data_IF_155139617478
#
_entry.id   IF_155139617478
#
_cell.length_a   1.000
_cell.length_b   1.000
_cell.length_c   1.000
_cell.angle_alpha   90.00
_cell.angle_beta   90.00
_cell.angle_gamma   90.00
#
_symmetry.space_group_name_H-M   'P 1'
#
loop_
_entity.id
_entity.type
_entity.pdbx_description
1 polymer ?
#
# COMPACT_ATOMS: atom_id res chain seq x y z
N UNK A 1 30.81 -20.85 7.94
CA UNK A 1 30.65 -21.93 7.31
C UNK A 1 28.95 -21.94 6.91
N UNK A 2 28.75 -21.36 5.67
CA UNK A 2 27.44 -21.26 4.84
C UNK A 2 26.73 -22.97 4.41
N UNK A 3 25.16 -23.16 4.65
CA UNK A 3 24.87 -23.97 4.51
C UNK A 3 23.00 -23.52 3.84
N UNK A 4 23.44 -24.07 2.61
CA UNK A 4 21.92 -23.42 1.59
C UNK A 4 21.07 -24.58 1.33
N UNK A 5 20.16 -24.26 2.20
CA UNK A 5 18.34 -25.43 1.62
C UNK A 5 17.38 -24.34 1.27
N UNK A 6 16.97 -25.15 0.31
CA UNK A 6 15.65 -24.54 -0.54
C UNK A 6 14.31 -24.88 0.27
N UNK A 7 13.98 -23.63 0.16
CA UNK A 7 12.65 -23.22 0.97
C UNK A 7 11.34 -24.50 0.76
N UNK A 8 11.01 -25.27 -0.21
CA UNK A 8 10.16 -26.13 -0.81
C UNK A 8 10.44 -27.59 0.56
N UNK A 9 11.60 -27.42 0.69
CA UNK A 9 12.41 -29.17 1.49
C UNK A 9 12.24 -28.76 3.28
N UNK A 10 11.79 -27.38 3.75
CA UNK A 10 11.95 -27.02 5.03
C UNK A 10 10.47 -26.83 5.41
N UNK A 11 9.91 -27.19 6.59
CA UNK A 11 8.99 -27.16 7.31
C UNK A 11 8.98 -26.99 8.49
N UNK A 12 7.79 -25.82 9.70
CA UNK A 12 7.66 -26.21 10.55
C UNK A 12 7.82 -27.25 11.66
N UNK A 13 7.20 -28.24 11.25
CA UNK A 13 7.49 -29.36 12.32
C UNK A 13 7.85 -30.58 11.03
N UNK A 14 8.87 -31.83 11.93
CA UNK A 14 9.30 -32.38 11.04
C UNK A 14 8.09 -33.39 10.89
N UNK A 15 8.66 -33.77 9.66
CA UNK A 15 7.28 -34.88 8.66
C UNK A 15 8.28 -35.02 7.62
N UNK A 16 7.77 -36.02 6.36
CA UNK A 16 8.48 -37.07 5.97
C UNK A 16 8.65 -36.34 4.77
N UNK A 17 9.73 -36.36 4.19
CA UNK A 17 9.89 -34.91 3.31
C UNK A 17 10.91 -34.05 3.05
N UNK A 18 10.32 -33.57 4.30
CA UNK A 18 11.17 -32.26 4.91
C UNK A 18 11.97 -32.52 6.02
N UNK A 19 12.56 -31.23 6.21
CA UNK A 19 13.59 -30.85 7.77
C UNK A 19 12.85 -30.10 7.95
N UNK A 20 12.65 -29.95 9.30
CA UNK A 20 11.87 -28.87 10.33
C UNK A 20 13.20 -27.52 10.56
N UNK A 21 12.18 -26.39 10.88
CA UNK A 21 13.25 -25.34 11.23
C UNK A 21 14.58 -26.06 12.35
N UNK A 22 13.75 -26.32 13.46
CA UNK A 22 14.07 -27.25 14.46
C UNK A 22 15.43 -28.05 14.18
N UNK A 23 15.03 -28.92 13.17
CA UNK A 23 16.36 -29.87 12.92
C UNK A 23 17.48 -28.83 12.20
N UNK A 24 17.31 -28.13 11.79
CA UNK A 24 18.06 -27.38 10.60
C UNK A 24 19.06 -26.97 12.09
N UNK A 25 18.76 -25.62 13.15
CA UNK A 25 18.81 -25.57 14.36
C UNK A 25 19.89 -25.93 14.82
N UNK A 26 19.59 -27.19 15.30
CA UNK A 26 20.00 -28.23 15.71
C UNK A 26 21.40 -28.55 15.02
N UNK A 27 21.42 -29.05 13.57
CA UNK A 27 22.09 -29.00 12.87
C UNK A 27 23.80 -27.99 13.02
N UNK A 28 22.60 -26.77 12.74
CA UNK A 28 24.03 -25.59 12.91
C UNK A 28 24.39 -25.69 14.06
N UNK A 29 23.86 -25.75 15.11
CA UNK A 29 24.75 -25.89 16.65
C UNK A 29 25.82 -27.24 16.94
N UNK A 30 24.97 -28.50 16.29
CA UNK A 30 26.14 -29.13 16.42
C UNK A 30 27.53 -29.01 15.41
N UNK A 31 27.11 -28.34 14.36
CA UNK A 31 28.58 -28.06 13.42
C UNK A 31 29.15 -26.82 14.18
N UNK A 32 28.79 -25.79 14.60
CA UNK A 32 29.60 -24.94 15.48
C UNK A 32 30.59 -25.56 16.70
N UNK A 33 29.69 -26.54 17.13
CA UNK A 33 30.70 -26.96 18.33
C UNK A 33 31.56 -28.22 17.62
N UNK A 34 31.32 -28.62 16.62
CA UNK A 34 32.16 -29.60 16.65
C UNK A 34 33.19 -29.52 15.32
N UNK A 35 33.26 -28.42 15.02
CA UNK A 35 34.49 -27.70 14.00
C UNK A 35 34.93 -26.18 14.54
N UNK A 36 34.33 -26.03 15.25
CA UNK A 36 34.41 -24.84 15.70
C UNK A 36 34.60 -23.40 15.22
N UNK A 37 33.49 -23.40 13.71
CA UNK A 37 33.19 -22.89 12.97
C UNK A 37 31.87 -22.12 12.79
N UNK A 38 31.87 -20.95 12.33
CA UNK A 38 30.81 -19.93 12.84
C UNK A 38 29.66 -20.93 11.67
N UNK A 39 28.49 -21.34 11.78
CA UNK A 39 27.54 -21.81 10.70
C UNK A 39 26.34 -20.96 10.66
N UNK A 40 25.89 -20.55 9.15
CA UNK A 40 25.06 -20.01 9.24
C UNK A 40 23.94 -20.77 8.01
N UNK A 41 22.55 -20.85 7.67
CA UNK A 41 21.52 -21.35 7.38
C UNK A 41 21.09 -20.93 6.51
N UNK A 42 20.84 -20.59 5.48
CA UNK A 42 20.54 -19.50 4.29
C UNK A 42 18.94 -20.33 3.65
N UNK A 43 17.79 -19.77 3.69
CA UNK A 43 16.67 -20.16 2.86
C UNK A 43 16.56 -20.17 1.55
N UNK A 44 17.22 -21.15 0.46
CA UNK A 44 17.08 -20.41 -0.82
C UNK A 44 15.47 -20.27 -1.74
N UNK A 45 15.03 -19.60 -2.21
CA UNK A 45 13.84 -19.78 -2.90
C UNK A 45 13.77 -20.58 -4.11
N UNK A 46 12.53 -21.41 -4.12
CA UNK A 46 12.63 -22.76 -4.47
C UNK A 46 11.42 -22.00 -6.15
N UNK A 47 12.12 -22.43 -7.41
CA UNK A 47 11.27 -22.41 -8.28
C UNK A 47 9.79 -22.47 -8.36
N UNK A 48 9.91 -23.71 -7.80
CA UNK A 48 8.44 -24.47 -7.34
C UNK A 48 7.15 -23.35 -6.24
N UNK A 49 7.73 -22.69 -5.08
CA UNK A 49 7.13 -22.14 -5.17
C UNK A 49 6.58 -20.98 -5.52
N UNK A 50 7.53 -19.85 -5.93
CA UNK A 50 7.42 -19.05 -7.14
C UNK A 50 6.37 -19.10 -8.20
N UNK A 51 6.53 -20.27 -8.91
CA UNK A 51 5.12 -20.96 -9.49
C UNK A 51 4.08 -20.68 -8.82
N UNK A 52 3.89 -21.78 -7.83
CA UNK A 52 2.93 -21.79 -6.99
C UNK A 52 1.97 -20.61 -6.62
N UNK A 53 2.77 -19.36 -6.12
CA UNK A 53 3.04 -17.75 -5.67
C UNK A 53 2.14 -17.07 -7.20
N UNK A 54 2.80 -17.37 -8.25
CA UNK A 54 2.56 -16.74 -9.56
C UNK A 54 0.75 -17.17 -9.44
N UNK A 55 0.44 -18.51 -9.27
CA UNK A 55 -0.45 -19.06 -9.71
C UNK A 55 -1.59 -18.57 -8.76
N UNK A 56 -1.69 -18.47 -7.69
CA UNK A 56 -1.99 -17.58 -6.51
C UNK A 56 -2.19 -15.81 -6.85
N UNK A 57 -1.36 -14.81 -7.30
CA UNK A 57 -1.28 -13.84 -8.01
C UNK A 57 -2.66 -13.87 -9.36
N UNK A 58 -2.58 -14.63 -10.24
CA UNK A 58 -3.39 -14.85 -11.29
C UNK A 58 -4.60 -14.77 -10.97
N UNK A 59 -5.26 -15.68 -9.59
CA UNK A 59 -6.46 -16.08 -9.09
C UNK A 59 -6.92 -15.08 -8.85
N UNK A 60 -5.85 -13.91 -7.32
CA UNK A 60 -6.87 -13.14 -7.07
C UNK A 60 -6.98 -11.88 -7.71
N UNK A 61 -6.03 -11.53 -9.02
CA UNK A 61 -6.47 -10.40 -10.14
C UNK A 61 -7.64 -10.53 -10.49
N UNK A 62 -8.03 -12.09 -11.48
CA UNK A 62 -9.19 -12.17 -11.87
C UNK A 62 -10.26 -12.03 -10.76
N UNK A 63 -10.35 -12.71 -9.87
CA UNK A 63 -11.10 -12.51 -8.64
C UNK A 63 -11.86 -10.93 -8.35
N UNK A 64 -10.80 -10.15 -7.68
CA UNK A 64 -10.94 -8.79 -7.30
C UNK A 64 -10.35 -7.78 -8.54
N UNK A 65 -10.31 -7.81 -9.84
CA UNK A 65 -9.70 -6.81 -11.36
C UNK A 65 -9.97 -5.28 -10.89
N UNK A 66 -11.05 -5.35 -10.22
CA UNK A 66 -11.30 -3.73 -9.87
C UNK A 66 -10.67 -3.41 -8.73
N UNK A 67 -9.95 -4.22 -8.08
CA UNK A 67 -9.41 -3.57 -6.95
C UNK A 67 -7.70 -4.22 -6.56
N UNK A 68 -7.50 -5.08 -7.00
CA UNK A 68 -6.11 -5.47 -6.92
C UNK A 68 -5.53 -5.40 -7.93
N UNK A 69 -4.59 -4.40 -7.58
CA UNK A 69 -3.62 -4.17 -8.44
C UNK A 69 -2.38 -5.66 -9.13
N UNK A 70 -1.74 -5.83 -8.05
CA UNK A 70 -0.93 -6.60 -7.71
C UNK A 70 -0.70 -7.25 -6.81
N UNK A 71 0.14 -8.53 -6.50
CA UNK A 71 0.63 -9.15 -5.70
C UNK A 71 1.31 -10.09 -5.30
N UNK A 72 2.03 -10.29 -4.58
CA UNK A 72 3.50 -11.00 -4.37
C UNK A 72 3.25 -11.54 -3.17
N UNK A 73 3.52 -12.68 -3.61
CA UNK A 73 3.73 -14.23 -2.16
C UNK A 73 4.71 -14.52 -1.66
N UNK A 74 5.31 -14.05 -0.70
CA UNK A 74 6.82 -14.46 0.05
C UNK A 74 6.91 -15.41 0.79
N UNK A 75 7.36 -16.78 0.69
CA UNK A 75 7.12 -18.12 1.39
C UNK A 75 8.80 -17.89 2.11
N UNK A 76 7.74 -18.19 3.42
CA UNK A 76 9.11 -18.36 4.54
C UNK A 76 9.65 -19.59 4.61
N UNK A 77 8.75 -20.88 4.00
CA UNK A 77 8.85 -22.24 3.76
C UNK A 77 7.56 -22.84 3.27
N UNK A 78 8.12 -24.71 3.10
CA UNK A 78 6.56 -24.94 1.94
C UNK A 78 5.25 -24.54 2.24
N UNK A 79 5.09 -23.74 3.93
CA UNK A 79 3.67 -23.88 4.27
C UNK A 79 3.56 -22.63 4.98
N UNK A 80 4.58 -21.72 5.09
CA UNK A 80 4.23 -20.33 5.64
C UNK A 80 4.26 -19.19 4.53
N UNK A 81 3.35 -18.64 4.20
CA UNK A 81 3.54 -17.47 3.29
C UNK A 81 3.32 -15.87 3.61
N UNK A 82 4.07 -15.10 3.59
CA UNK A 82 3.43 -13.74 3.81
C UNK A 82 2.85 -13.00 2.21
N UNK A 83 2.05 -12.51 2.64
CA UNK A 83 1.34 -11.73 1.26
C UNK A 83 1.30 -10.04 1.63
N UNK A 84 1.62 -9.82 0.25
CA UNK A 84 1.61 -8.34 -0.37
C UNK A 84 0.65 -7.86 -1.15
N UNK A 85 -0.38 -7.18 -0.68
CA UNK A 85 -1.24 -7.04 -1.78
C UNK A 85 -1.26 -5.69 -2.08
N UNK A 86 -0.62 -4.63 -3.47
CA UNK A 86 -1.18 -3.54 -4.00
C UNK A 86 -2.53 -3.15 -4.58
N UNK A 87 -2.70 -2.10 -3.97
CA UNK A 87 -4.32 -1.77 -4.46
C UNK A 87 -4.45 -0.93 -5.19
N UNK A 88 -5.46 -0.94 -5.76
CA UNK A 88 -5.63 -0.14 -7.32
C UNK A 88 -6.39 1.40 -6.94
N UNK A 89 -7.03 1.26 -5.32
CA UNK A 89 -7.70 2.81 -5.18
C UNK A 89 -7.87 2.90 -3.57
N UNK A 90 -8.40 3.48 -2.47
CA UNK A 90 -8.54 3.17 -1.31
C UNK A 90 -9.38 2.10 -1.03
N UNK A 91 -9.67 1.35 -0.51
CA UNK A 91 -10.22 -0.21 -0.52
C UNK A 91 -11.19 0.07 1.15
N UNK A 92 -12.62 -0.16 1.19
CA UNK A 92 -13.23 -0.12 2.34
C UNK A 92 -12.71 -1.24 2.88
N UNK A 93 -12.74 -1.62 4.57
CA UNK A 93 -12.64 -2.88 5.21
C UNK A 93 -13.94 -3.97 5.01
N UNK A 94 -14.52 -3.98 4.43
CA UNK A 94 -15.72 -4.87 4.05
C UNK A 94 -15.01 -6.10 2.36
N UNK A 95 -14.12 -4.90 1.74
CA UNK A 95 -13.62 -5.52 0.74
C UNK A 95 -12.28 -6.07 0.74
N UNK A 96 -11.41 -5.77 1.88
CA UNK A 96 -10.38 -6.32 2.37
C UNK A 96 -10.61 -7.54 3.27
N UNK A 97 -11.68 -8.19 4.12
CA UNK A 97 -12.00 -8.63 4.83
C UNK A 97 -12.50 -9.82 3.24
N UNK A 98 -13.40 -9.60 2.88
CA UNK A 98 -13.40 -10.89 1.42
C UNK A 98 -12.05 -11.05 0.56
N UNK A 99 -11.06 -10.46 0.50
CA UNK A 99 -10.30 -10.77 -0.04
C UNK A 99 -9.16 -11.91 1.15
N UNK A 100 -9.13 -11.35 2.29
CA UNK A 100 -8.50 -12.09 3.66
C UNK A 100 -9.62 -13.62 3.59
N UNK A 101 -11.24 -13.79 3.32
CA UNK A 101 -11.40 -14.22 3.38
C UNK A 101 -11.08 -15.82 2.26
N UNK A 102 -11.28 -15.00 0.80
CA UNK A 102 -10.85 -15.33 -0.47
C UNK A 102 -8.98 -16.23 -0.04
N UNK A 103 -8.43 -15.18 0.14
CA UNK A 103 -6.93 -15.99 0.83
C UNK A 103 -6.82 -17.31 1.43
N UNK A 104 -7.45 -17.25 2.41
CA UNK A 104 -7.45 -18.30 3.64
C UNK A 104 -8.46 -19.73 2.75
N UNK A 105 -9.22 -19.24 2.06
CA UNK A 105 -10.25 -20.24 1.03
C UNK A 105 -8.88 -21.05 0.17
N UNK A 106 -8.13 -20.68 -0.56
CA UNK A 106 -6.99 -21.37 -1.59
C UNK A 106 -5.76 -21.62 -0.83
N UNK A 107 -5.68 -21.15 0.10
CA UNK A 107 -4.05 -21.16 1.02
C UNK A 107 -4.69 -22.79 2.12
N UNK A 108 -6.27 -22.60 2.80
CA UNK A 108 -5.84 -23.81 3.93
C UNK A 108 -6.17 -24.85 2.80
N UNK A 109 -6.47 -25.50 1.98
CA UNK A 109 -6.96 -26.89 1.30
C UNK A 109 -5.33 -27.08 0.65
N UNK A 110 -3.96 -26.49 0.31
CA UNK A 110 -2.67 -26.36 0.21
C UNK A 110 -2.39 -26.59 1.76
N UNK A 111 -2.17 -26.40 2.24
CA UNK A 111 -1.74 -26.44 3.70
C UNK A 111 -0.62 -25.35 4.14
N UNK A 112 -0.98 -24.57 3.57
CA UNK A 112 -0.16 -23.15 3.92
C UNK A 112 -0.95 -22.28 4.52
N UNK A 113 -0.42 -21.85 6.09
CA UNK A 113 -0.72 -20.81 6.44
C UNK A 113 0.06 -19.57 6.28
N UNK A 114 -1.15 -18.38 6.57
CA UNK A 114 -0.78 -17.15 6.01
C UNK A 114 -0.29 -16.46 7.17
N UNK A 115 1.10 -15.87 7.04
CA UNK A 115 1.19 -15.42 8.41
C UNK A 115 1.21 -14.03 8.30
N UNK A 116 1.37 -13.23 7.20
CA UNK A 116 1.38 -11.86 7.34
C UNK A 116 0.61 -11.66 6.13
N UNK A 117 -0.46 -10.99 6.31
CA UNK A 117 -1.03 -9.88 4.98
C UNK A 117 -0.85 -8.44 5.21
N UNK A 118 -0.11 -7.51 4.38
CA UNK A 118 0.24 -6.61 3.89
C UNK A 118 -0.37 -5.66 3.27
N UNK A 119 -0.96 -4.77 3.13
CA UNK A 119 -1.64 -3.72 2.28
C UNK A 119 -0.65 -2.55 1.30
N UNK A 120 -0.15 -3.02 0.69
CA UNK A 120 0.32 -1.61 0.12
C UNK A 120 -1.03 -0.63 -0.55
N UNK A 121 -1.14 0.22 0.82
CA UNK A 121 -1.97 1.01 1.15
C UNK A 121 -1.51 2.49 -0.05
N UNK A 122 -1.87 2.90 -1.18
CA UNK A 122 -1.68 3.91 -1.84
C UNK A 122 -1.83 5.14 -1.06
N UNK A 123 -0.50 5.91 -1.16
CA UNK A 123 -0.55 7.21 -0.46
C UNK A 123 -1.17 8.34 -1.29
N UNK A 124 -2.85 8.85 -0.32
CA UNK A 124 -3.58 9.68 -1.23
C UNK A 124 -3.32 10.84 -0.18
N UNK A 125 -4.12 11.88 -0.98
CA UNK A 125 -3.95 13.31 -0.04
C UNK A 125 -5.16 13.24 1.05
N UNK A 126 -4.93 13.77 2.33
CA UNK A 126 -6.17 13.82 3.55
C UNK A 126 -7.18 15.25 2.55
N UNK A 127 -8.26 14.79 3.41
CA UNK A 127 -8.99 16.39 2.82
C UNK A 127 -8.74 17.75 3.39
N UNK A 128 -7.56 18.18 4.59
CA UNK A 128 -7.12 19.00 5.16
C UNK A 128 -5.69 19.17 3.64
N UNK A 129 -4.92 18.51 3.19
CA UNK A 129 -3.81 18.96 2.19
C UNK A 129 -4.77 19.19 0.89
N UNK A 130 -6.09 18.26 0.63
CA UNK A 130 -7.03 18.98 -0.46
C UNK A 130 -7.26 20.21 -0.24
N UNK A 131 -7.99 20.51 0.27
CA UNK A 131 -8.44 22.11 0.93
C UNK A 131 -6.93 23.07 1.27
N UNK A 132 -5.65 22.73 1.78
CA UNK A 132 -5.13 23.31 1.54
C UNK A 132 -4.12 23.63 0.44
N UNK A 133 -4.34 22.85 -0.57
CA UNK A 133 -3.97 23.19 -2.02
C UNK A 133 -5.17 24.10 -2.75
N UNK A 134 -6.02 23.42 -2.79
CA UNK A 134 -7.27 24.37 -3.27
C UNK A 134 -7.45 25.61 -2.96
N UNK A 135 -7.07 26.07 -1.60
CA UNK A 135 -6.88 27.71 -0.80
C UNK A 135 -5.64 28.39 -1.37
N UNK A 136 -4.09 27.68 -2.10
CA UNK A 136 -3.14 27.87 -2.76
C UNK A 136 -3.65 28.40 -3.99
N UNK A 137 -4.97 27.66 -4.50
CA UNK A 137 -4.35 27.72 -6.16
C UNK A 137 -6.19 28.08 -6.63
N UNK A 138 -6.91 28.37 -5.47
CA UNK A 138 -8.20 29.02 -6.17
C UNK A 138 -8.26 30.37 -6.65
N UNK A 139 -8.44 31.06 -7.80
CA UNK A 139 -9.93 29.84 -8.05
C UNK A 139 -9.06 28.67 -9.16
N UNK A 140 -9.87 27.22 -8.62
CA UNK A 140 -8.50 26.78 -9.82
C UNK A 140 -9.75 25.41 -10.20
N UNK A 141 -9.31 25.25 -11.78
CA UNK A 141 -10.42 23.45 -12.12
C UNK A 141 -9.64 22.12 -11.70
N UNK A 142 -10.78 21.41 -11.55
CA UNK A 142 -10.26 19.78 -11.07
C UNK A 142 -9.24 19.48 -11.75
N UNK A 143 -9.12 19.49 -13.10
CA UNK A 143 -7.35 18.85 -13.52
C UNK A 143 -6.71 19.54 -13.04
N UNK A 144 -6.56 21.21 -12.75
CA UNK A 144 -5.29 21.99 -12.62
C UNK A 144 -4.89 21.54 -11.01
N UNK A 145 -6.04 21.17 -10.39
CA UNK A 145 -5.78 20.63 -8.62
C UNK A 145 -5.16 19.03 -8.50
N UNK A 146 -5.85 17.99 -9.37
CA UNK A 146 -4.93 16.95 -9.63
C UNK A 146 -3.61 16.94 -9.93
N UNK A 147 -3.46 17.68 -11.17
CA UNK A 147 -1.70 17.91 -11.20
C UNK A 147 -1.06 18.15 -10.54
N UNK A 148 -1.21 19.32 -9.52
CA UNK A 148 -0.24 19.74 -8.37
C UNK A 148 -0.28 18.61 -7.30
N UNK A 149 -1.58 18.12 -6.87
CA UNK A 149 -1.21 16.70 -6.07
C UNK A 149 -0.70 15.92 -6.42
N UNK A 150 -1.17 15.39 -7.86
CA UNK A 150 -0.02 14.63 -8.20
C UNK A 150 1.39 14.14 -8.62
N UNK A 151 1.67 15.76 -8.33
CA UNK A 151 3.67 15.80 -7.79
C UNK A 151 3.72 15.08 -6.48
N UNK A 152 2.93 15.04 -5.51
CA UNK A 152 3.15 14.55 -3.84
C UNK A 152 2.55 13.38 -4.18
N UNK A 153 1.89 13.05 -4.80
CA UNK A 153 0.53 12.09 -5.05
C UNK A 153 0.37 11.08 -6.60
N UNK A 154 1.73 10.21 -6.80
CA UNK A 154 1.37 9.91 -8.31
C UNK A 154 0.58 9.05 -8.90
N UNK A 155 -0.62 8.05 -7.33
CA UNK A 155 -1.29 7.24 -8.17
C UNK A 155 -2.54 8.37 -7.62
N UNK A 156 -2.90 9.91 -7.74
CA UNK A 156 -4.28 9.89 -7.23
C UNK A 156 -4.83 9.84 -8.47
N UNK A 157 -5.87 9.42 -8.90
CA UNK A 157 -7.10 9.15 -9.64
C UNK A 157 -7.76 10.86 -9.82
N UNK A 158 -8.32 11.43 -11.15
CA UNK A 158 -9.61 11.92 -10.87
C UNK A 158 -10.51 11.56 -10.45
N UNK A 159 -11.37 10.91 -10.79
CA UNK A 159 -12.54 10.32 -10.02
C UNK A 159 -12.85 10.48 -9.04
N UNK A 160 -11.58 9.70 -8.10
CA UNK A 160 -11.56 9.74 -6.11
C UNK A 160 -11.71 11.26 -6.07
N UNK A 161 -10.43 12.20 -6.86
CA UNK A 161 -10.05 13.64 -6.20
C UNK A 161 -12.15 14.52 -6.39
N UNK A 162 -12.26 14.20 -7.36
CA UNK A 162 -13.73 14.61 -7.97
C UNK A 162 -14.95 13.91 -6.66
N UNK A 163 -14.64 13.00 -6.24
CA UNK A 163 -15.70 12.05 -4.66
C UNK A 163 -15.16 13.62 -3.86
N UNK A 164 -13.85 13.64 -3.53
CA UNK A 164 -13.66 13.86 -2.33
C UNK A 164 -13.89 15.65 -2.52
N UNK A 165 -13.76 16.11 -3.09
CA UNK A 165 -14.68 17.82 -3.56
C UNK A 165 -15.77 18.29 -3.44
N UNK A 166 -16.95 16.89 -3.92
CA UNK A 166 -17.96 16.72 -4.09
C UNK A 166 -18.10 16.56 -2.27
N UNK A 167 -17.84 16.00 -1.36
CA UNK A 167 -17.85 16.05 -0.30
C UNK A 167 -17.63 16.75 0.80
N UNK A 168 -16.69 17.73 0.27
CA UNK A 168 -16.34 19.29 0.71
C UNK A 168 -17.43 20.32 0.52
N UNK A 169 -17.64 20.08 -0.93
CA UNK A 169 -19.09 21.05 -1.17
C UNK A 169 -20.65 20.86 -0.55
N UNK A 170 -20.84 19.25 0.10
CA UNK A 170 -21.77 18.56 0.45
C UNK A 170 -21.32 19.63 2.53
N UNK A 171 -20.10 19.52 2.64
CA UNK A 171 -19.79 20.16 4.00
C UNK A 171 -19.94 21.28 4.06
N UNK A 172 -20.30 22.51 3.06
CA UNK A 172 -19.96 23.52 2.65
C UNK A 172 -18.56 24.28 2.73
N UNK A 173 -17.57 23.10 2.55
CA UNK A 173 -15.97 24.17 3.00
C UNK A 173 -15.77 24.63 1.66
N UNK A 174 -16.25 24.15 0.29
CA UNK A 174 -15.74 24.11 -0.81
C UNK A 174 -17.13 24.86 -1.59
N UNK A 175 -16.99 25.98 -2.74
CA UNK A 175 -17.96 26.01 -3.64
C UNK A 175 -17.22 25.71 -4.67
N UNK A 176 -18.10 25.18 -5.72
CA UNK A 176 -18.03 25.44 -7.61
C UNK A 176 -18.54 26.26 -8.18
N UNK A 177 -18.14 26.93 -8.84
CA UNK A 177 -18.73 28.32 -9.47
C UNK A 177 -18.72 27.52 -10.63
N UNK A 178 -20.11 27.62 -11.21
CA UNK A 178 -20.83 26.53 -12.32
C UNK A 178 -20.18 27.08 -13.63
N UNK A 179 -20.33 28.16 -13.98
CA UNK A 179 -19.54 29.06 -15.31
C UNK A 179 -18.27 28.27 -15.71
N UNK A 180 -17.10 28.78 -15.18
CA UNK A 180 -15.79 28.31 -15.08
C UNK A 180 -15.17 27.18 -14.33
N UNK A 181 -16.31 26.28 -13.94
CA UNK A 181 -15.93 24.89 -13.66
C UNK A 181 -14.70 24.80 -12.28
N UNK A 182 -14.68 26.03 -11.97
CA UNK A 182 -13.35 26.60 -10.63
C UNK A 182 -14.05 26.11 -9.08
N UNK A 183 -13.19 25.69 -8.34
CA UNK A 183 -13.25 25.48 -6.95
C UNK A 183 -12.86 26.37 -6.11
N UNK A 184 -13.46 26.97 -5.06
CA UNK A 184 -12.90 28.19 -4.37
C UNK A 184 -13.30 27.78 -3.08
N UNK A 185 -12.69 27.90 -1.72
CA UNK A 185 -12.77 27.78 -0.41
C UNK A 185 -13.57 28.70 0.09
N UNK A 186 -14.73 28.44 0.99
CA UNK A 186 -15.11 29.15 2.02
C UNK A 186 -14.93 29.57 2.79
N UNK A 187 -15.46 30.46 3.54
CA UNK A 187 -15.06 30.88 5.24
C UNK A 187 -15.18 29.88 5.84
N UNK A 188 -16.11 28.63 6.05
CA UNK A 188 -16.22 27.25 6.53
C UNK A 188 -14.94 26.29 6.16
N UNK A 189 -14.62 26.69 5.28
CA UNK A 189 -13.47 26.14 4.55
C UNK A 189 -12.33 26.20 5.41
N UNK A 190 -12.18 27.67 5.26
CA UNK A 190 -10.78 28.09 5.69
C UNK A 190 -10.72 28.11 7.43
N UNK A 191 -11.37 27.51 8.04
CA UNK A 191 -11.67 27.66 9.45
C UNK A 191 -11.27 26.27 9.68
N UNK A 192 -11.39 25.46 9.31
CA UNK A 192 -11.17 23.83 9.22
C UNK A 192 -9.37 23.43 9.13
N UNK A 193 -8.86 24.52 8.17
CA UNK A 193 -7.11 24.41 8.06
C UNK A 193 -6.26 25.14 9.75
N UNK A 194 -5.36 24.32 9.90
CA UNK A 194 -4.94 24.79 10.91
C UNK A 194 -3.97 26.39 10.94
N UNK A 195 -4.28 26.85 11.50
CA UNK A 195 -3.40 28.22 12.22
C UNK A 195 -1.90 28.03 11.97
N UNK A 196 -1.12 27.85 10.74
CA UNK A 196 0.04 27.97 10.98
C UNK A 196 0.72 29.27 10.84
N UNK A 197 1.26 29.50 11.65
CA UNK A 197 2.56 31.22 12.01
C UNK A 197 3.17 30.97 10.81
N UNK A 198 3.55 29.87 9.92
CA UNK A 198 5.36 29.50 9.53
C UNK A 198 4.94 30.27 7.96
N UNK A 199 6.23 30.66 7.55
CA UNK A 199 6.84 31.12 5.99
C UNK A 199 5.28 30.26 5.29
N UNK A 200 5.36 28.75 5.03
CA UNK A 200 4.94 28.33 4.07
C UNK A 200 3.44 27.89 4.31
N UNK A 201 2.74 28.83 5.17
CA UNK A 201 1.19 29.08 5.38
C UNK A 201 0.62 29.59 4.11
N UNK A 202 -0.28 28.48 3.78
CA UNK A 202 -1.00 28.39 2.35
C UNK A 202 -1.61 30.33 2.15
N UNK A 203 -1.44 31.10 3.32
CA UNK A 203 -1.86 32.57 3.00
C UNK A 203 -0.48 33.23 2.64
N UNK A 204 0.52 33.03 3.00
CA UNK A 204 1.77 33.57 2.58
C UNK A 204 2.51 33.15 1.13
N UNK A 205 2.29 32.09 0.98
CA UNK A 205 2.49 31.28 -0.34
C UNK A 205 1.43 31.74 -1.43
N UNK A 206 0.16 32.01 -1.38
CA UNK A 206 -0.22 32.70 -1.88
C UNK A 206 -0.40 33.73 -2.48
N UNK A 207 -0.09 34.92 -1.43
CA UNK A 207 0.29 35.99 -1.86
C UNK A 207 1.22 36.36 -2.75
N UNK A 208 2.54 35.41 -2.11
CA UNK A 208 3.79 35.15 -2.83
C UNK A 208 3.76 35.06 -4.15
N UNK A 209 3.05 33.52 -4.68
CA UNK A 209 2.53 33.31 -6.01
C UNK A 209 1.93 34.19 -6.97
N UNK A 210 0.98 34.87 -6.07
CA UNK A 210 0.02 35.97 -6.92
C UNK A 210 0.97 37.07 -6.91
N UNK A 211 1.89 37.65 -6.17
CA UNK A 211 2.64 38.21 -6.58
C UNK A 211 3.84 38.60 -7.76
N UNK A 212 4.05 36.79 -8.24
CA UNK A 212 5.49 36.15 -9.16
C UNK A 212 4.40 36.44 -10.31
N UNK A 213 2.58 36.43 -10.20
CA UNK A 213 1.99 36.32 -11.84
C UNK A 213 1.85 37.23 -12.16
N UNK A 214 2.10 38.55 -11.27
CA UNK A 214 2.42 39.98 -11.98
C UNK A 214 3.47 39.95 -12.24
N UNK A 215 4.14 40.28 -13.52
CA UNK A 215 4.93 40.82 -14.42
C UNK A 215 4.86 40.24 -15.24
#
# INVERSE_FOLDING_TARGET
>A
MVLYVPKDKVSNKAQKGFVSLKQLDNLQNKLEREFDVSTEIVLLDSDSLIKVGEGFVVLLKITFQDIITDAQFSFLNAHNVSVTIELTEFVESSKKEAVKAFLKAILTPAQIELQTLQWDEIELPSLIQILTSTKKLQPVKLDSLQKYLSEDYPKLQMNWLNKQLDKLIKKRALVRESEAETYVITALGLNVLPKTANRNNSDIVRALDLGKRKW
#
